data_IF_771527357353
#
_entry.id   IF_771527357353
#
_cell.length_a   1.000
_cell.length_b   1.000
_cell.length_c   1.000
_cell.angle_alpha   90.00
_cell.angle_beta   90.00
_cell.angle_gamma   90.00
#
_symmetry.space_group_name_H-M   'P 1'
#
loop_
_entity.id
_entity.type
_entity.pdbx_description
1 polymer ?
#
# COMPACT_ATOMS: atom_id res chain seq x y z
N UNK A 1 10.32 -22.32 -6.35
CA UNK A 1 9.79 -22.71 -7.51
C UNK A 1 10.05 -24.53 -7.44
N UNK A 2 11.13 -25.11 -7.27
CA UNK A 2 11.53 -26.60 -7.09
C UNK A 2 10.41 -27.40 -6.65
N UNK A 3 10.40 -26.80 -5.21
CA UNK A 3 9.33 -27.06 -4.64
C UNK A 3 7.72 -27.86 -4.90
N UNK A 4 7.08 -26.51 -5.17
CA UNK A 4 5.93 -26.64 -5.62
C UNK A 4 5.70 -27.37 -7.29
N UNK A 5 7.03 -27.48 -7.66
CA UNK A 5 6.87 -28.64 -8.78
C UNK A 5 7.27 -29.94 -8.47
N UNK A 6 8.06 -30.38 -7.63
CA UNK A 6 7.45 -32.21 -6.98
C UNK A 6 6.59 -32.12 -6.23
N UNK A 7 5.74 -31.12 -5.37
CA UNK A 7 4.33 -30.86 -4.88
C UNK A 7 3.36 -31.25 -6.10
N UNK A 8 3.09 -30.64 -7.54
CA UNK A 8 2.28 -31.12 -8.31
C UNK A 8 3.28 -32.16 -8.93
N UNK A 9 3.78 -32.81 -9.28
CA UNK A 9 4.73 -34.36 -9.65
C UNK A 9 4.22 -35.16 -9.26
N UNK A 10 4.34 -35.36 -7.82
CA UNK A 10 3.29 -36.22 -6.50
C UNK A 10 1.84 -36.42 -7.26
N UNK A 11 1.10 -35.35 -7.64
CA UNK A 11 -0.48 -35.91 -8.19
C UNK A 11 -1.26 -36.43 -7.21
N UNK A 12 -1.19 -36.18 -5.71
CA UNK A 12 -1.26 -36.82 -4.54
C UNK A 12 -1.10 -38.08 -3.94
N UNK A 13 -0.33 -38.20 -4.41
CA UNK A 13 0.62 -39.54 -3.97
C UNK A 13 1.59 -39.24 -2.59
N UNK A 14 1.39 -39.85 -2.00
CA UNK A 14 1.94 -39.23 -0.82
C UNK A 14 3.62 -39.68 -0.58
N UNK A 15 3.55 -40.97 -1.10
CA UNK A 15 5.23 -41.21 -1.12
C UNK A 15 5.77 -40.51 -1.60
N UNK A 16 5.44 -39.81 -2.65
CA UNK A 16 6.21 -38.75 -3.67
C UNK A 16 6.19 -37.60 -2.94
N UNK A 17 5.79 -37.12 -2.19
CA UNK A 17 5.22 -35.99 -1.32
C UNK A 17 6.54 -35.22 -1.18
N UNK A 18 7.20 -33.79 -1.26
CA UNK A 18 8.14 -33.65 -0.60
C UNK A 18 8.04 -33.15 0.75
N UNK A 19 8.92 -33.45 1.72
CA UNK A 19 8.56 -32.99 3.11
C UNK A 19 8.08 -32.02 3.42
N UNK A 20 6.87 -32.01 4.19
CA UNK A 20 6.14 -30.32 4.53
C UNK A 20 6.87 -29.54 5.11
N UNK A 21 6.89 -28.45 4.60
CA UNK A 21 7.82 -27.00 4.72
C UNK A 21 6.70 -25.79 5.22
N UNK A 22 6.47 -25.53 5.93
CA UNK A 22 5.39 -24.27 5.88
C UNK A 22 6.11 -23.18 5.37
N UNK A 23 7.19 -22.50 5.71
CA UNK A 23 7.76 -21.10 4.78
C UNK A 23 7.80 -21.13 3.11
N UNK A 24 7.60 -22.79 2.49
CA UNK A 24 7.86 -22.80 1.35
C UNK A 24 5.75 -22.71 0.97
N UNK A 25 5.03 -23.73 2.00
CA UNK A 25 3.97 -23.83 1.46
C UNK A 25 3.13 -22.23 1.48
N UNK A 26 3.62 -21.66 2.05
CA UNK A 26 3.13 -20.05 2.61
C UNK A 26 3.81 -19.40 0.95
N UNK A 27 4.71 -19.86 0.24
CA UNK A 27 4.64 -18.87 -0.95
C UNK A 27 4.12 -19.72 -2.29
N UNK A 28 3.37 -20.47 -1.84
CA UNK A 28 3.10 -21.12 -3.09
C UNK A 28 1.65 -20.47 -3.95
N UNK A 29 0.71 -19.95 -3.00
CA UNK A 29 0.09 -18.62 -3.23
C UNK A 29 0.65 -17.52 -3.73
N UNK A 30 1.43 -17.23 -3.76
CA UNK A 30 2.49 -15.76 -4.32
C UNK A 30 2.98 -16.27 -5.93
N UNK A 31 3.65 -17.95 -5.79
CA UNK A 31 4.16 -18.13 -7.00
C UNK A 31 3.06 -18.79 -8.03
N UNK A 32 1.80 -18.55 -7.72
CA UNK A 32 0.49 -18.82 -8.36
C UNK A 32 -0.04 -17.71 -8.78
N UNK A 33 0.54 -16.68 -8.17
CA UNK A 33 -0.69 -15.22 -8.55
C UNK A 33 -1.46 -15.03 -7.32
N UNK A 34 -2.01 -15.83 -6.85
CA UNK A 34 -3.45 -15.79 -6.43
C UNK A 34 -3.02 -14.61 -5.17
N UNK A 35 -2.37 -14.16 -4.19
CA UNK A 35 -1.78 -12.87 -3.42
C UNK A 35 -0.43 -12.18 -4.51
N UNK A 36 -0.34 -10.92 -4.14
CA UNK A 36 0.85 -10.46 -4.71
C UNK A 36 1.88 -10.51 -3.11
N UNK A 37 3.31 -10.70 -3.64
CA UNK A 37 4.31 -10.19 -2.66
C UNK A 37 4.44 -9.01 -2.12
N UNK A 38 4.57 -8.56 -0.87
CA UNK A 38 4.59 -7.31 -0.47
C UNK A 38 6.07 -6.94 -0.01
N UNK A 39 6.65 -5.88 -0.78
CA UNK A 39 7.77 -5.85 -0.69
C UNK A 39 8.25 -4.42 -0.14
N UNK A 40 8.66 -4.67 1.44
CA UNK A 40 9.10 -3.66 2.44
C UNK A 40 10.79 -3.12 1.83
N UNK A 41 10.62 -1.82 1.55
CA UNK A 41 11.91 -1.17 0.51
C UNK A 41 11.57 0.47 1.16
N UNK A 42 12.67 0.84 1.00
CA UNK A 42 13.23 2.33 1.49
C UNK A 42 13.60 2.94 0.64
N UNK A 43 15.02 2.40 0.35
CA UNK A 43 16.31 2.97 -0.52
C UNK A 43 15.56 2.41 -2.19
N UNK A 44 16.28 3.25 -3.05
CA UNK A 44 16.00 3.11 -4.85
C UNK A 44 16.60 1.78 -5.11
N UNK A 45 18.04 1.54 -4.51
CA UNK A 45 18.59 -0.06 -4.80
C UNK A 45 17.69 -0.99 -4.01
N UNK A 46 16.33 -1.04 -3.10
CA UNK A 46 16.41 -2.04 -2.43
C UNK A 46 14.75 -2.18 -3.19
N UNK A 47 14.47 -1.32 -3.62
CA UNK A 47 13.28 -1.12 -4.46
C UNK A 47 12.93 -1.86 -6.02
N UNK A 48 14.65 -1.31 -6.65
CA UNK A 48 15.14 -2.32 -7.82
C UNK A 48 14.92 -3.65 -7.38
N UNK A 49 15.81 -3.82 -6.71
CA UNK A 49 15.71 -5.13 -6.23
C UNK A 49 14.47 -6.21 -6.02
N UNK A 50 13.73 -5.66 -5.45
CA UNK A 50 12.22 -6.16 -5.25
C UNK A 50 11.42 -6.16 -6.51
N UNK A 51 11.56 -5.21 -7.38
CA UNK A 51 11.03 -5.19 -9.05
C UNK A 51 11.83 -6.11 -9.57
N UNK A 52 13.34 -6.44 -9.10
CA UNK A 52 13.91 -7.34 -10.30
C UNK A 52 13.31 -9.05 -9.67
N UNK A 53 13.31 -9.33 -8.58
CA UNK A 53 12.82 -10.64 -8.05
C UNK A 53 11.30 -10.32 -8.52
N UNK A 54 10.43 -9.37 -8.31
CA UNK A 54 9.12 -9.90 -8.69
C UNK A 54 9.37 -9.96 -10.13
N UNK A 55 10.07 -9.60 -11.13
CA UNK A 55 10.18 -9.87 -12.74
C UNK A 55 10.49 -11.46 -12.45
N UNK A 56 11.75 -11.61 -12.26
CA UNK A 56 12.92 -12.97 -12.24
C UNK A 56 11.69 -14.35 -12.22
N UNK A 57 10.63 -13.84 -11.03
CA UNK A 57 9.99 -15.20 -10.61
C UNK A 57 8.26 -15.10 -10.86
N UNK A 58 7.93 -13.95 -12.13
CA UNK A 58 6.87 -13.73 -12.57
C UNK A 58 6.02 -13.51 -11.50
N UNK A 59 5.78 -12.65 -10.67
CA UNK A 59 4.91 -12.18 -9.45
C UNK A 59 4.59 -11.15 -9.70
N UNK A 60 3.36 -10.80 -8.78
CA UNK A 60 2.82 -10.14 -8.35
C UNK A 60 3.30 -9.38 -6.77
N UNK A 61 3.50 -7.69 -7.39
CA UNK A 61 4.53 -7.17 -6.27
C UNK A 61 3.37 -5.75 -5.52
N UNK A 62 3.31 -5.57 -4.84
CA UNK A 62 3.29 -4.30 -4.22
C UNK A 62 4.63 -3.66 -3.60
N UNK A 63 4.58 -2.29 -3.34
CA UNK A 63 5.86 -2.04 -2.85
C UNK A 63 5.46 -0.91 -1.86
N UNK A 64 6.11 -1.10 -0.42
CA UNK A 64 5.58 -0.36 1.36
C UNK A 64 7.22 0.48 1.24
N UNK A 65 6.45 1.75 1.76
CA UNK A 65 7.30 2.47 1.83
C UNK A 65 7.79 3.50 0.95
N UNK A 66 8.52 3.00 0.01
CA UNK A 66 8.94 3.70 -1.34
C UNK A 66 9.53 4.87 -0.83
N UNK A 67 10.35 5.03 0.24
CA UNK A 67 10.82 6.30 0.56
C UNK A 67 11.80 7.35 -0.44
N UNK A 68 12.76 6.26 -0.89
CA UNK A 68 13.35 7.18 -2.32
C UNK A 68 12.48 7.08 -3.69
N UNK A 69 11.30 7.13 -3.32
CA UNK A 69 10.64 6.75 -4.94
C UNK A 69 10.72 7.89 -5.81
N UNK A 70 10.48 8.85 -5.30
CA UNK A 70 11.08 10.50 -5.81
C UNK A 70 12.18 10.87 -6.53
N UNK A 71 13.36 9.80 -6.09
CA UNK A 71 14.82 10.22 -6.23
C UNK A 71 14.69 9.15 -7.79
N UNK A 72 13.63 8.28 -8.04
CA UNK A 72 13.25 7.28 -9.12
C UNK A 72 12.36 7.32 -9.92
N UNK A 73 11.55 8.29 -9.86
CA UNK A 73 10.19 8.62 -9.86
C UNK A 73 9.86 8.05 -11.85
N UNK A 74 10.99 8.46 -12.63
CA UNK A 74 11.29 8.18 -13.63
C UNK A 74 10.99 6.68 -14.62
N UNK A 75 11.76 6.04 -13.46
CA UNK A 75 11.64 4.59 -13.71
C UNK A 75 10.49 3.52 -13.12
N UNK A 76 9.48 4.21 -11.57
CA UNK A 76 8.65 3.51 -11.00
C UNK A 76 7.61 4.14 -12.11
N UNK A 77 7.53 5.49 -12.81
CA UNK A 77 6.17 5.62 -13.73
C UNK A 77 6.05 4.36 -14.92
N UNK A 78 7.05 3.17 -14.93
CA UNK A 78 6.76 2.30 -16.08
C UNK A 78 6.60 0.76 -15.37
N UNK A 79 6.15 1.22 -14.20
CA UNK A 79 5.52 0.21 -13.46
C UNK A 79 4.01 0.50 -13.01
N UNK A 80 3.64 0.87 -13.92
CA UNK A 80 2.16 1.56 -13.93
C UNK A 80 1.02 0.23 -12.96
N UNK A 81 1.54 -0.96 -13.25
CA UNK A 81 0.42 -1.82 -12.44
C UNK A 81 1.04 -2.71 -11.16
N UNK A 82 1.72 -1.56 -10.54
CA UNK A 82 2.53 -2.01 -9.17
C UNK A 82 2.17 -1.17 -8.00
N UNK A 83 1.40 -1.03 -7.30
CA UNK A 83 0.46 -0.33 -5.98
C UNK A 83 2.01 -0.04 -4.86
N UNK A 84 1.92 1.01 -4.89
CA UNK A 84 3.24 2.00 -4.11
C UNK A 84 2.48 2.20 -3.04
N UNK A 85 2.43 1.88 -1.73
CA UNK A 85 2.16 2.42 -0.26
C UNK A 85 3.20 3.10 0.24
N UNK A 86 3.24 4.21 0.53
CA UNK A 86 4.20 5.63 0.65
C UNK A 86 3.88 6.14 2.60
N UNK A 87 5.28 5.92 3.13
CA UNK A 87 4.68 6.00 4.39
C UNK A 87 5.91 5.62 4.94
N UNK A 88 6.08 5.51 6.60
CA UNK A 88 5.53 6.59 7.24
C UNK A 88 6.31 8.16 7.10
N UNK A 89 5.63 8.86 6.98
CA UNK A 89 6.47 10.25 6.34
C UNK A 89 6.30 11.01 7.92
N UNK A 90 5.95 11.55 8.64
CA UNK A 90 5.35 12.25 9.80
C UNK A 90 6.72 11.30 11.25
N UNK A 91 7.31 11.04 10.86
CA UNK A 91 8.37 10.69 11.81
C UNK A 91 9.81 11.40 11.27
N UNK A 92 10.54 11.06 12.48
CA UNK A 92 12.25 11.71 12.26
C UNK A 92 12.96 10.84 11.15
N UNK A 93 14.12 10.48 10.79
CA UNK A 93 15.12 9.93 10.12
C UNK A 93 15.95 8.73 10.86
N UNK A 94 14.75 8.25 11.56
CA UNK A 94 15.71 7.20 12.72
C UNK A 94 16.66 6.31 12.30
N UNK A 95 16.53 5.98 11.06
CA UNK A 95 17.38 5.01 10.51
C UNK A 95 18.47 5.62 9.32
N UNK A 96 19.30 4.81 8.53
CA UNK A 96 19.81 5.30 7.77
C UNK A 96 18.78 5.40 6.04
N UNK A 97 18.11 4.02 6.04
CA UNK A 97 17.30 4.30 4.84
C UNK A 97 15.75 5.26 4.60
N UNK A 98 16.04 5.80 5.85
CA UNK A 98 14.69 6.76 6.04
C UNK A 98 15.40 8.18 5.60
N UNK A 99 17.02 8.61 5.31
CA UNK A 99 17.58 9.73 5.33
C UNK A 99 16.78 10.82 4.21
N UNK A 100 17.05 10.47 3.21
CA UNK A 100 16.16 10.85 2.11
C UNK A 100 14.47 11.06 2.17
N UNK A 101 13.78 10.76 3.11
CA UNK A 101 12.33 11.11 3.15
C UNK A 101 12.01 12.25 2.84
N UNK A 102 10.85 12.01 1.93
CA UNK A 102 10.25 13.52 1.65
C UNK A 102 8.92 13.48 1.98
N UNK A 103 8.23 14.56 2.19
CA UNK A 103 6.68 14.99 2.28
C UNK A 103 6.03 14.71 0.46
N UNK A 104 6.94 15.29 -0.19
CA UNK A 104 6.82 15.69 -1.55
C UNK A 104 6.80 13.91 -2.40
N UNK A 105 7.08 12.76 -1.62
CA UNK A 105 6.99 11.29 -2.70
C UNK A 105 5.99 11.08 -3.55
N UNK A 106 4.52 11.29 -2.24
CA UNK A 106 3.71 10.56 -2.32
C UNK A 106 3.33 11.48 -3.88
N UNK A 107 3.25 12.98 -3.33
CA UNK A 107 2.67 13.98 -4.74
C UNK A 107 3.62 13.56 -6.17
N UNK A 108 4.53 13.45 -5.89
CA UNK A 108 5.68 13.15 -7.41
C UNK A 108 5.22 12.25 -8.16
N UNK A 109 4.90 10.50 -7.18
CA UNK A 109 4.52 9.41 -7.92
C UNK A 109 3.53 9.67 -8.40
N UNK A 110 2.63 10.44 -7.83
CA UNK A 110 1.23 10.13 -8.18
C UNK A 110 0.97 10.81 -9.89
N UNK A 111 1.98 12.36 -9.45
CA UNK A 111 1.77 12.85 -10.93
C UNK A 111 2.47 12.17 -11.56
N UNK A 112 3.30 10.99 -11.61
CA UNK A 112 4.13 10.66 -12.59
C UNK A 112 3.29 9.48 -13.29
N UNK A 113 1.92 8.85 -12.45
CA UNK A 113 0.72 8.11 -13.19
C UNK A 113 1.10 6.86 -12.00
N UNK A 114 2.17 7.11 -11.15
CA UNK A 114 1.83 5.95 -10.13
C UNK A 114 0.82 5.34 -9.47
N UNK A 115 0.04 4.22 -9.10
CA UNK A 115 -1.01 4.01 -7.81
C UNK A 115 -0.18 4.11 -6.52
N UNK A 116 -0.39 5.69 -6.06
CA UNK A 116 0.00 5.49 -4.63
C UNK A 116 -1.21 5.63 -3.51
N UNK A 117 -0.89 5.10 -2.62
CA UNK A 117 -1.30 4.90 -1.22
C UNK A 117 -0.40 6.00 -0.40
N UNK A 118 -0.93 6.21 0.38
CA UNK A 118 -0.29 6.97 1.44
C UNK A 118 -0.49 6.21 2.67
N UNK A 119 0.05 5.93 3.92
CA UNK A 119 0.39 5.12 4.85
C UNK A 119 1.11 5.48 6.25
N UNK A 120 0.68 5.28 7.43
CA UNK A 120 0.97 5.72 8.64
C UNK A 120 2.13 4.56 9.41
N UNK A 121 2.19 3.69 8.65
CA UNK A 121 3.31 2.31 9.30
C UNK A 121 2.26 2.12 10.81
N UNK A 122 1.36 1.98 11.49
CA UNK A 122 0.61 2.29 12.51
C UNK A 122 1.68 0.45 13.29
N UNK A 123 2.14 0.84 14.19
CA UNK A 123 1.81 2.27 14.96
C UNK A 123 3.17 3.15 14.96
N UNK A 124 3.91 3.34 14.17
CA UNK A 124 5.01 3.83 13.84
C UNK A 124 4.34 5.45 13.96
N UNK A 125 3.30 5.74 13.25
CA UNK A 125 2.33 7.22 13.32
C UNK A 125 1.41 6.49 14.00
N UNK A 126 0.31 6.85 14.97
CA UNK A 126 -0.96 6.25 15.14
C UNK A 126 -1.90 6.64 13.93
N UNK A 127 -2.55 5.40 13.36
CA UNK A 127 -3.71 5.62 12.39
C UNK A 127 -4.34 7.10 12.19
N UNK A 128 -4.40 7.32 13.40
CA UNK A 128 -6.07 8.89 13.85
C UNK A 128 -5.01 9.80 12.59
N UNK A 129 -3.76 9.76 12.41
CA UNK A 129 -2.74 11.09 11.45
C UNK A 129 -3.05 10.79 10.16
N UNK A 130 -3.38 9.54 9.77
CA UNK A 130 -3.30 9.47 8.35
C UNK A 130 -3.81 10.67 7.47
N UNK A 131 -4.99 11.43 7.55
CA UNK A 131 -5.22 12.45 7.22
C UNK A 131 -4.46 13.99 7.45
N UNK A 132 -3.52 13.79 8.38
CA UNK A 132 -2.52 14.83 8.57
C UNK A 132 -1.42 14.32 7.76
N UNK A 133 -1.36 13.08 7.52
CA UNK A 133 -0.15 12.57 6.40
C UNK A 133 -0.44 12.99 5.11
N UNK A 134 -2.31 12.93 4.85
CA UNK A 134 -1.97 13.81 3.71
C UNK A 134 -1.96 14.89 3.32
N UNK A 135 -2.76 15.54 4.39
CA UNK A 135 -2.60 17.19 4.07
C UNK A 135 -1.51 17.86 4.03
N UNK A 136 -0.05 16.84 4.79
CA UNK A 136 1.58 17.43 4.32
C UNK A 136 1.71 16.85 2.90
N UNK A 137 1.40 15.66 2.26
CA UNK A 137 1.51 15.41 0.66
C UNK A 137 0.88 16.69 0.45
N UNK A 138 -0.12 17.19 0.83
CA UNK A 138 -1.03 18.02 -0.24
C UNK A 138 0.00 19.84 -0.19
N UNK A 139 0.27 19.90 0.75
CA UNK A 139 1.18 21.18 1.60
C UNK A 139 2.35 20.77 0.81
N UNK A 140 2.94 19.81 0.21
CA UNK A 140 4.24 19.59 -0.16
C UNK A 140 3.80 19.65 -1.99
N UNK A 141 2.76 20.10 -2.30
CA UNK A 141 2.61 20.17 -3.97
C UNK A 141 1.67 18.43 -4.72
N UNK A 142 1.03 17.68 -3.90
CA UNK A 142 -0.21 17.03 -3.80
C UNK A 142 -0.99 17.42 -4.37
N UNK A 143 -1.56 16.80 -5.58
CA UNK A 143 -3.62 17.67 -5.88
C UNK A 143 -4.50 16.91 -4.56
N UNK A 144 -4.94 17.62 -4.39
CA UNK A 144 -6.00 17.49 -3.66
C UNK A 144 -6.72 16.05 -3.16
N UNK A 145 -7.29 16.24 -4.29
CA UNK A 145 -8.15 15.19 -5.23
C UNK A 145 -7.29 13.39 -5.17
N UNK A 146 -6.14 13.73 -5.29
CA UNK A 146 -5.06 12.31 -5.64
C UNK A 146 -5.19 12.21 -3.88
N UNK A 147 -4.76 12.96 -2.95
CA UNK A 147 -4.65 12.71 -1.76
C UNK A 147 -5.60 12.24 -1.32
N UNK A 148 -6.63 12.46 -1.80
CA UNK A 148 -8.01 12.03 -0.81
C UNK A 148 -8.37 10.25 -1.53
N UNK A 149 -7.79 10.09 -2.05
CA UNK A 149 -7.67 8.81 -3.41
C UNK A 149 -6.62 7.89 -2.37
N UNK A 150 -5.52 8.66 -2.35
CA UNK A 150 -4.41 7.60 -1.47
C UNK A 150 -4.89 7.39 -0.34
N UNK A 151 -5.99 8.04 0.66
CA UNK A 151 -6.33 7.32 2.07
C UNK A 151 -7.91 6.69 1.64
N UNK A 152 -8.37 6.33 0.51
CA UNK A 152 -9.15 6.02 0.45
C UNK A 152 -9.30 4.56 -0.49
N UNK A 153 -9.86 5.20 -1.87
CA UNK A 153 -10.18 4.03 -3.11
C UNK A 153 -7.90 3.52 -2.81
N UNK A 154 -7.54 4.06 -3.29
CA UNK A 154 -5.87 3.72 -3.83
C UNK A 154 -5.42 2.20 -3.03
N UNK A 155 -5.47 2.28 -1.13
CA UNK A 155 -5.38 1.32 -0.75
C UNK A 155 -6.14 0.62 -0.49
N UNK A 156 -7.79 0.69 -0.91
CA UNK A 156 -8.63 -0.47 -0.53
C UNK A 156 -7.91 -1.09 -2.24
N UNK A 157 -7.53 -0.87 -3.07
CA UNK A 157 -7.37 -1.70 -4.44
C UNK A 157 -5.65 -2.01 -4.09
N UNK A 158 -4.47 -1.53 -3.48
CA UNK A 158 -3.55 -2.01 -2.72
C UNK A 158 -4.22 -3.14 -2.25
N UNK A 159 -4.93 -3.53 -0.88
CA UNK A 159 -5.27 -4.42 -0.60
C UNK A 159 -6.39 -5.46 -1.26
N UNK A 160 -6.61 -5.09 -2.28
CA UNK A 160 -7.51 -5.82 -3.23
C UNK A 160 -9.30 -5.76 -2.58
N UNK A 161 -9.73 -5.23 -1.90
CA UNK A 161 -11.02 -4.78 -1.43
C UNK A 161 -11.90 -3.61 -1.81
N UNK A 162 -11.55 -3.05 -3.08
CA UNK A 162 -12.27 -1.80 -3.62
C UNK A 162 -13.27 -2.26 -4.30
N UNK A 163 -14.13 -3.31 -4.51
CA UNK A 163 -15.28 -3.64 -4.76
C UNK A 163 -16.22 -3.67 -3.67
N UNK A 164 -15.36 -3.28 -1.70
CA UNK A 164 -16.71 -3.24 -0.74
C UNK A 164 -15.99 -1.96 -0.56
N UNK A 165 -15.25 -1.37 -0.43
CA UNK A 165 -15.01 -0.22 0.44
C UNK A 165 -14.16 0.90 -0.56
N UNK A 166 -13.78 2.28 0.24
CA UNK A 166 -12.75 3.04 -0.25
C UNK A 166 -13.45 4.26 -1.60
N UNK A 167 -14.94 4.02 -1.90
CA UNK A 167 -15.79 5.19 -2.73
C UNK A 167 -17.35 4.85 -1.85
N UNK A 168 -17.52 6.16 -2.73
CA UNK A 168 -19.52 6.09 -2.18
C UNK A 168 -20.33 5.82 -3.44
N UNK A 169 -20.27 4.58 -3.48
CA UNK A 169 -20.92 3.88 -4.77
C UNK A 169 -22.34 2.62 -3.90
N UNK A 170 -23.07 2.65 -4.97
CA UNK A 170 -24.39 2.01 -4.30
C UNK A 170 -24.01 0.58 -4.37
N UNK A 171 -24.07 -0.39 -3.35
CA UNK A 171 -23.81 -1.98 -3.00
C UNK A 171 -22.59 -2.32 -2.49
N UNK A 172 -21.79 -0.75 -2.08
CA UNK A 172 -20.32 -0.89 -1.19
C UNK A 172 -20.41 -0.50 0.34
N UNK A 173 -19.85 -1.01 0.87
CA UNK A 173 -19.81 -1.56 2.45
C UNK A 173 -20.33 0.46 2.60
N UNK A 174 -21.22 0.82 3.57
CA UNK A 174 -21.44 2.45 4.15
C UNK A 174 -20.49 2.78 4.81
N UNK A 175 -18.60 2.68 4.96
CA UNK A 175 -17.83 3.38 5.76
C UNK A 175 -17.84 5.01 5.71
N UNK A 176 -18.48 5.72 6.44
CA UNK A 176 -18.76 6.99 5.84
C UNK A 176 -18.16 7.93 6.92
N UNK A 177 -17.29 8.74 6.58
CA UNK A 177 -16.46 10.17 7.63
C UNK A 177 -17.07 11.45 7.23
N UNK A 178 -18.10 11.66 7.82
CA UNK A 178 -18.65 13.13 7.49
C UNK A 178 -17.39 14.26 7.89
N UNK A 179 -16.94 15.41 6.97
CA UNK A 179 -16.10 16.09 8.17
C UNK A 179 -16.61 17.70 7.87
N UNK A 180 -16.49 18.89 8.78
CA UNK A 180 -16.85 20.17 8.63
C UNK A 180 -16.22 21.20 7.77
N UNK A 181 -15.60 20.03 7.11
CA UNK A 181 -14.41 20.52 6.51
C UNK A 181 -13.56 20.36 5.27
N UNK A 182 -12.40 20.74 4.36
CA UNK A 182 -11.22 19.67 3.90
C UNK A 182 -11.18 18.24 5.15
N UNK A 183 -10.87 17.43 4.81
CA UNK A 183 -10.38 16.12 6.16
C UNK A 183 -8.86 16.40 6.53
N UNK A 184 -7.98 16.94 5.51
CA UNK A 184 -6.81 17.50 6.23
C UNK A 184 -6.62 18.66 6.52
N UNK A 185 -7.46 19.71 6.99
CA UNK A 185 -7.28 20.41 8.12
C UNK A 185 -7.14 20.08 9.42
N UNK A 186 -6.21 20.26 10.08
CA UNK A 186 -6.69 19.89 11.65
C UNK A 186 -7.21 20.47 12.40
N UNK A 187 -7.85 21.62 11.95
CA UNK A 187 -9.27 21.68 12.98
C UNK A 187 -10.57 21.58 12.70
N UNK A 188 -10.37 20.93 11.79
CA UNK A 188 -11.81 19.87 10.64
C UNK A 188 -12.31 19.19 11.88
N UNK A 189 -13.15 19.35 12.20
CA UNK A 189 -14.18 18.46 12.96
C UNK A 189 -14.76 17.38 12.28
N UNK A 190 -14.54 16.15 12.92
CA UNK A 190 -15.50 15.22 12.17
C UNK A 190 -16.96 14.91 12.79
N UNK A 191 -17.78 15.10 11.96
CA UNK A 191 -19.27 15.24 12.33
C UNK A 191 -20.38 13.84 12.86
N UNK A 192 -19.79 12.96 11.72
CA UNK A 192 -20.18 11.68 11.98
C UNK A 192 -18.98 10.73 11.61
N UNK A 193 -19.37 9.65 11.92
CA UNK A 193 -18.80 8.35 11.14
C UNK A 193 -19.60 7.25 11.47
N UNK A 194 -19.93 6.50 10.17
CA UNK A 194 -20.70 5.53 10.00
C UNK A 194 -19.40 4.17 9.94
N UNK A 195 -19.99 3.04 10.19
CA UNK A 195 -19.12 1.56 9.74
C UNK A 195 -20.39 0.51 9.48
N UNK A 196 -20.24 -0.18 8.29
CA UNK A 196 -21.65 -0.64 8.30
C UNK A 196 -22.93 0.13 8.11
N UNK A 197 -23.01 1.36 7.83
CA UNK A 197 -23.85 1.88 7.30
C UNK A 197 -24.50 2.53 9.03
N UNK A 198 -23.95 2.00 10.22
CA UNK A 198 -24.56 1.62 11.27
C UNK A 198 -23.57 3.44 12.15
N UNK A 199 -24.39 4.27 12.62
CA UNK A 199 -23.31 5.57 13.25
C UNK A 199 -22.82 5.01 13.98
N UNK A 200 -21.52 5.34 14.15
CA UNK A 200 -20.28 5.27 15.26
C UNK A 200 -20.64 6.33 16.58
N UNK A 201 -20.56 6.41 17.33
CA UNK A 201 -20.52 7.76 18.55
C UNK A 201 -18.80 8.39 18.57
N UNK A 202 -18.36 8.98 18.42
CA UNK A 202 -17.12 10.05 18.54
C UNK A 202 -17.40 10.26 19.82
N UNK A 203 -16.65 9.98 20.80
CA UNK A 203 -16.30 9.95 21.74
C UNK A 203 -15.76 12.34 21.68
#
# INVERSE_FOLDING_TARGET
KDYGARKRAANGDVTKMPAYNQKLEALLPVLAGEIPLKAHAHQANDIFTALRIAQEFGLRITLEHVTEGHLIVDELAKEKDVPMAVGPSLTHASKFELQNKSWATPGVLAKAGCHVSIITDNSVIPQQYLPLCAGMAVKAGMDEFDALKAITINPAEHIGVADRVGTLEVGKDADVVVTAGCPFEVLTETRAVFIDGNRVDTL
#
